data_IF_156073088455
#
_entry.id   IF_156073088455
#
_cell.length_a   1.000
_cell.length_b   1.000
_cell.length_c   1.000
_cell.angle_alpha   90.00
_cell.angle_beta   90.00
_cell.angle_gamma   90.00
#
_symmetry.space_group_name_H-M   'P 1'
#
loop_
_entity.id
_entity.type
_entity.pdbx_description
1 polymer ?
#
# COMPACT_ATOMS: atom_id res chain seq x y z
N UNK A 1 -1.13 7.15 18.18
CA UNK A 1 0.42 7.40 17.55
C UNK A 1 0.02 6.73 15.67
N UNK A 2 0.18 7.98 15.09
CA UNK A 2 0.50 7.34 13.48
C UNK A 2 1.81 7.06 13.01
N UNK A 3 1.83 5.72 13.31
CA UNK A 3 3.22 5.28 12.69
C UNK A 3 3.22 6.14 11.14
N UNK A 4 4.38 6.57 11.33
CA UNK A 4 4.83 6.89 9.78
C UNK A 4 5.33 5.67 8.83
N UNK A 5 4.46 5.20 7.89
CA UNK A 5 5.33 4.64 6.71
C UNK A 5 5.20 5.20 5.18
N UNK A 6 6.46 4.83 5.09
CA UNK A 6 7.07 5.14 3.98
C UNK A 6 7.09 3.98 2.70
N UNK A 7 6.62 4.04 1.72
CA UNK A 7 7.08 3.63 0.31
C UNK A 7 8.06 3.75 -0.55
N UNK A 8 9.19 2.81 -0.90
CA UNK A 8 10.25 2.96 -1.30
C UNK A 8 10.61 2.66 -2.79
N UNK A 9 10.03 1.47 -3.00
CA UNK A 9 10.28 0.91 -4.48
C UNK A 9 9.45 0.56 -5.33
N UNK A 10 9.13 1.14 -6.66
CA UNK A 10 8.65 1.17 -7.43
C UNK A 10 9.33 -0.22 -8.81
N UNK A 11 8.58 -1.28 -9.20
CA UNK A 11 8.71 -1.84 -10.48
C UNK A 11 7.78 -1.69 -11.58
N UNK A 12 8.04 -1.57 -12.88
CA UNK A 12 7.06 -1.36 -13.71
C UNK A 12 7.50 -0.04 -14.64
N UNK A 13 6.78 0.07 -15.90
CA UNK A 13 6.14 1.83 -16.60
C UNK A 13 5.37 2.18 -14.85
N UNK A 14 5.61 3.94 -15.35
CA UNK A 14 5.01 4.94 -14.17
C UNK A 14 3.63 4.15 -14.02
N UNK A 15 3.05 3.57 -14.62
CA UNK A 15 1.17 2.85 -14.54
C UNK A 15 1.34 2.15 -13.60
N UNK A 16 2.01 1.48 -13.59
CA UNK A 16 2.75 -0.16 -12.92
C UNK A 16 3.09 -0.27 -11.56
N UNK A 17 3.97 0.47 -11.15
CA UNK A 17 4.59 0.86 -10.04
C UNK A 17 3.99 0.16 -8.77
N UNK A 18 4.49 -0.59 -8.40
CA UNK A 18 4.18 -1.82 -7.24
C UNK A 18 5.19 -1.37 -5.74
N UNK A 19 4.94 -1.29 -4.90
CA UNK A 19 5.65 -1.45 -3.47
C UNK A 19 6.15 -3.01 -3.50
N UNK A 20 7.56 -2.88 -3.28
CA UNK A 20 8.10 -4.18 -3.18
C UNK A 20 8.44 -4.13 -1.63
N UNK A 21 7.99 -3.14 -0.49
CA UNK A 21 8.57 -2.96 0.70
C UNK A 21 7.78 -2.00 1.16
N UNK A 22 7.84 -1.80 2.62
CA UNK A 22 6.85 -0.96 3.03
C UNK A 22 8.13 -0.67 4.60
N UNK A 23 8.32 0.09 5.23
CA UNK A 23 9.01 0.96 6.00
C UNK A 23 8.07 1.31 7.02
N UNK A 24 8.20 0.24 8.25
CA UNK A 24 7.22 0.64 9.83
C UNK A 24 8.03 0.58 10.80
N UNK A 25 7.96 1.64 11.64
CA UNK A 25 8.62 1.96 12.91
C UNK A 25 10.47 1.96 12.50
N UNK A 26 10.79 2.34 11.01
CA UNK A 26 12.23 2.04 11.05
C UNK A 26 12.40 1.21 10.40
N UNK A 27 11.89 -0.47 10.60
CA UNK A 27 12.01 -1.48 9.92
C UNK A 27 11.66 -2.00 8.46
N UNK A 28 12.30 -1.53 7.45
CA UNK A 28 11.98 -2.18 6.30
C UNK A 28 11.67 -4.04 6.43
N UNK A 29 10.23 -3.96 5.73
CA UNK A 29 9.73 -5.16 5.96
C UNK A 29 9.64 -5.48 3.73
N UNK A 30 9.91 -6.54 3.55
CA UNK A 30 9.67 -6.63 2.01
C UNK A 30 8.22 -7.32 1.81
N UNK A 31 7.38 -7.21 1.10
CA UNK A 31 5.79 -7.68 0.43
C UNK A 31 6.47 -8.87 -0.37
N UNK A 32 5.66 -10.23 0.39
CA UNK A 32 5.69 -11.60 -0.13
C UNK A 32 4.62 -11.73 -1.34
N UNK A 33 3.04 -10.90 -0.71
CA UNK A 33 2.32 -11.41 -1.57
C UNK A 33 1.60 -10.11 -1.70
N UNK A 34 1.24 -10.17 -2.69
CA UNK A 34 0.17 -8.62 -3.45
C UNK A 34 -1.47 -9.45 -3.50
N UNK A 35 -2.25 -8.91 -3.15
CA UNK A 35 -3.65 -8.88 -3.69
C UNK A 35 -4.84 -7.74 -3.80
N UNK A 36 -4.70 -7.40 -4.99
CA UNK A 36 -5.99 -6.46 -5.62
C UNK A 36 -6.95 -6.56 -5.01
N UNK A 37 -7.38 -5.85 -3.93
CA UNK A 37 -9.08 -5.70 -3.53
C UNK A 37 -10.15 -5.07 -4.24
N UNK A 38 -9.44 -3.78 -5.17
CA UNK A 38 -10.89 -3.01 -6.12
C UNK A 38 -9.97 -1.79 -5.85
N UNK A 39 -11.18 -0.73 -6.44
CA UNK A 39 -10.82 0.55 -6.86
C UNK A 39 -12.19 1.44 -6.07
N UNK A 40 -11.89 1.82 -4.91
CA UNK A 40 -12.69 3.01 -4.30
C UNK A 40 -12.60 4.34 -4.93
N UNK A 41 -14.21 4.83 -5.36
CA UNK A 41 -14.39 5.97 -5.96
C UNK A 41 -14.97 6.60 -4.57
N UNK A 42 -14.96 7.96 -4.60
CA UNK A 42 -15.41 9.04 -3.82
C UNK A 42 -16.44 9.70 -4.44
N UNK A 43 -17.45 10.51 -3.58
CA UNK A 43 -18.45 11.40 -4.40
C UNK A 43 -17.55 12.27 -5.04
N UNK A 44 -16.43 12.95 -4.94
CA UNK A 44 -16.25 14.43 -5.98
C UNK A 44 -14.92 13.40 -6.97
N UNK A 45 -15.36 12.26 -6.99
CA UNK A 45 -14.80 11.17 -8.34
C UNK A 45 -13.27 10.43 -8.30
N UNK A 46 -12.69 10.78 -7.08
CA UNK A 46 -11.43 10.79 -6.55
C UNK A 46 -11.33 9.13 -6.81
N UNK A 47 -10.42 8.65 -7.55
CA UNK A 47 -10.29 7.22 -7.34
C UNK A 47 -8.86 6.53 -6.58
N UNK A 48 -9.11 5.43 -5.42
CA UNK A 48 -7.82 5.00 -4.95
C UNK A 48 -8.02 3.69 -5.17
N UNK A 49 -6.90 2.92 -5.45
CA UNK A 49 -6.55 1.51 -5.53
C UNK A 49 -5.96 0.72 -4.12
N UNK A 50 -7.16 0.31 -3.85
CA UNK A 50 -7.15 -0.54 -2.62
C UNK A 50 -6.60 -2.20 -2.77
N UNK A 51 -5.43 -2.34 -1.74
CA UNK A 51 -4.44 -3.66 -1.98
C UNK A 51 -4.03 -3.94 -0.58
N UNK A 52 -4.88 -5.78 -0.48
CA UNK A 52 -3.83 -6.29 0.13
C UNK A 52 -2.67 -6.89 0.59
N UNK A 53 -1.50 -6.69 1.27
CA UNK A 53 0.02 -7.30 1.30
C UNK A 53 0.56 -7.97 2.28
N UNK A 54 0.95 -9.21 2.59
CA UNK A 54 1.44 -9.89 3.36
C UNK A 54 3.18 -9.61 3.29
N UNK A 55 3.66 -9.18 4.45
CA UNK A 55 4.91 -8.99 4.69
C UNK A 55 5.99 -10.43 5.09
N UNK A 56 6.68 -10.24 4.67
CA UNK A 56 8.07 -11.30 5.02
C UNK A 56 7.92 -12.00 6.27
N UNK A 57 7.69 -11.48 7.55
CA UNK A 57 7.51 -11.59 8.63
C UNK A 57 5.52 -11.98 8.96
N UNK A 58 5.19 -12.11 8.49
CA UNK A 58 3.62 -12.70 8.20
C UNK A 58 2.51 -12.04 8.35
N UNK A 59 3.30 -10.64 8.72
CA UNK A 59 1.90 -9.24 9.14
C UNK A 59 1.47 -9.09 7.74
N UNK A 60 0.09 -8.39 7.93
CA UNK A 60 -0.59 -8.60 6.99
C UNK A 60 -0.81 -6.80 6.86
N UNK A 61 -1.48 -6.06 5.71
CA UNK A 61 -1.40 -4.16 5.58
C UNK A 61 -2.63 -4.10 4.62
N UNK A 62 -3.02 -2.64 4.84
CA UNK A 62 -3.79 -2.59 3.29
C UNK A 62 -2.97 -1.31 3.10
N UNK A 63 -3.03 -1.41 1.79
CA UNK A 63 -2.14 0.19 1.16
C UNK A 63 -2.98 0.56 0.06
N UNK A 64 -2.99 1.78 0.05
CA UNK A 64 -4.15 2.33 -0.88
C UNK A 64 -3.44 3.23 -1.73
N UNK A 65 -3.49 3.39 -3.41
CA UNK A 65 -2.71 4.06 -4.15
C UNK A 65 -3.53 5.66 -4.77
N UNK A 66 -3.17 6.43 -4.15
CA UNK A 66 -4.47 7.54 -4.91
C UNK A 66 -3.28 8.61 -6.20
N UNK A 67 -4.38 8.01 -7.12
CA UNK A 67 -3.46 8.38 -8.85
C UNK A 67 -3.83 9.64 -8.47
N UNK A 68 -4.38 10.30 -8.78
CA UNK A 68 -4.19 11.95 -8.63
C UNK A 68 -3.21 12.36 -8.02
N UNK A 69 -2.91 12.25 -7.05
CA UNK A 69 -1.42 12.73 -5.65
C UNK A 69 -0.62 12.07 -5.94
N UNK A 70 -0.34 10.67 -7.21
CA UNK A 70 0.80 9.83 -7.35
C UNK A 70 1.12 9.23 -6.00
N UNK A 71 0.38 8.82 -4.78
CA UNK A 71 0.40 8.18 -3.45
C UNK A 71 -0.06 7.30 -2.96
N UNK A 72 1.52 6.71 -2.07
CA UNK A 72 1.03 5.47 -1.64
C UNK A 72 0.63 5.79 0.03
N UNK A 73 -0.58 4.81 0.22
CA UNK A 73 -0.79 5.21 1.94
C UNK A 73 -1.27 3.61 2.00
N UNK A 74 -0.74 3.38 3.63
CA UNK A 74 -0.52 2.24 4.64
C UNK A 74 -1.25 2.46 5.71
N UNK A 75 -2.24 1.37 5.80
CA UNK A 75 -2.99 1.10 7.21
C UNK A 75 -3.11 -0.08 7.78
N UNK A 76 -2.32 -0.13 9.02
CA UNK A 76 -2.81 -1.49 9.77
C UNK A 76 -3.68 -1.97 10.05
N UNK A 77 -3.87 -3.42 9.27
CA UNK A 77 -5.09 -3.80 9.52
C UNK A 77 -5.26 -4.79 10.63
N UNK A 78 -6.09 -4.13 11.61
CA UNK A 78 -6.45 -4.63 13.34
C UNK A 78 -7.43 -5.76 12.99
N UNK A 79 -8.34 -6.49 12.40
CA UNK A 79 -8.74 -7.74 12.39
C UNK A 79 -9.50 -7.99 10.52
N UNK A 80 -8.65 -8.89 10.22
CA UNK A 80 -9.26 -9.30 8.73
C UNK A 80 -8.78 -10.91 8.52
#
# INVERSE_FOLDING_TARGET
>A
MMNHIEVLWYEGEKRCERPLALVISGKKLMIQKWFPVGVVKDFIGNEREVHKVVLEDGSVFKIEYFRNQDQWYVEKLKNW
#
